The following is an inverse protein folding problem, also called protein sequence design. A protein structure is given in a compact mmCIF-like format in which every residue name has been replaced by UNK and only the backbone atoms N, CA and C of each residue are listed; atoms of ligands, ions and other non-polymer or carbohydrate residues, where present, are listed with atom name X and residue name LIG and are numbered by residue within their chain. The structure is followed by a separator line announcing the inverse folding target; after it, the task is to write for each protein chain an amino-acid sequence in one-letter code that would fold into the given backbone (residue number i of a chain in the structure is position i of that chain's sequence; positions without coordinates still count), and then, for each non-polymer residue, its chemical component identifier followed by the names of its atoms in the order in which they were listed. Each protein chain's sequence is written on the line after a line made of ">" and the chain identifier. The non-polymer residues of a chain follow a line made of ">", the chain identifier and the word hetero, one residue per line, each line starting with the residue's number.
data_IF_051665379134
#
_entry.id   IF_051665379134
#
_cell.length_a   1.000
_cell.length_b   1.000
_cell.length_c   1.000
_cell.angle_alpha   90.00
_cell.angle_beta   90.00
_cell.angle_gamma   90.00
#
_symmetry.space_group_name_H-M   'P 1'
#
loop_
_entity.id
_entity.type
_entity.pdbx_description
1 polymer ?
#
# COMPACT_ATOMS: atom_id res chain seq x y z
N UNK A 1 9.57 -13.30 1.42
CA UNK A 1 8.83 -11.32 1.17
C UNK A 1 8.53 -11.01 0.00
N UNK A 2 6.88 -11.52 0.01
CA UNK A 2 6.92 -10.71 -1.54
C UNK A 2 7.25 -9.50 -2.09
N UNK A 3 7.54 -9.27 -3.41
CA UNK A 3 7.50 -8.10 -3.43
C UNK A 3 6.23 -7.42 -4.21
N UNK A 4 5.80 -6.50 -3.99
CA UNK A 4 4.46 -6.08 -5.00
C UNK A 4 5.28 -4.37 -5.37
N UNK A 5 4.98 -4.18 -6.49
CA UNK A 5 5.55 -2.88 -7.34
C UNK A 5 4.20 -2.29 -7.36
N UNK A 6 4.75 -1.14 -7.22
CA UNK A 6 3.49 0.32 -6.55
C UNK A 6 3.44 1.35 -7.74
N UNK A 7 2.00 1.07 -8.38
CA UNK A 7 1.55 2.00 -9.49
C UNK A 7 0.39 3.27 -8.69
N UNK A 8 0.99 4.37 -8.81
CA UNK A 8 0.29 5.99 -8.14
C UNK A 8 -0.36 6.60 -9.32
N UNK A 9 -1.58 6.67 -9.16
CA UNK A 9 -1.89 7.30 -10.38
C UNK A 9 -3.00 8.51 -10.46
N UNK A 10 -2.67 9.94 -10.51
CA UNK A 10 -3.07 10.98 -10.36
C UNK A 10 -3.44 11.38 -11.92
N UNK A 11 -4.78 11.60 -12.30
CA UNK A 11 -5.06 12.37 -13.29
C UNK A 11 -5.09 11.42 -14.69
N UNK A 12 -5.06 10.05 -14.18
CA UNK A 12 -4.81 9.15 -14.91
C UNK A 12 -3.74 8.91 -15.71
N UNK A 13 -2.69 9.29 -14.75
CA UNK A 13 -1.31 9.07 -14.64
C UNK A 13 -0.19 8.56 -14.04
N UNK A 14 0.64 7.38 -13.93
CA UNK A 14 1.26 7.09 -13.12
C UNK A 14 2.72 8.03 -12.96
N UNK A 15 2.40 8.19 -11.41
CA UNK A 15 3.17 9.32 -10.55
C UNK A 15 3.93 8.71 -9.34
N UNK A 16 4.84 9.63 -8.90
CA UNK A 16 6.01 9.31 -7.51
C UNK A 16 5.44 10.64 -6.74
N UNK A 17 5.46 10.50 -5.89
CA UNK A 17 4.87 11.84 -4.73
C UNK A 17 6.59 11.36 -4.23
N UNK A 18 7.10 12.40 -3.20
CA UNK A 18 7.87 12.82 -2.26
C UNK A 18 7.46 13.27 -0.93
N UNK A 19 7.41 12.42 0.06
CA UNK A 19 6.71 12.03 1.22
C UNK A 19 5.24 12.32 1.14
N UNK A 20 4.64 12.24 0.06
CA UNK A 20 2.90 11.71 -0.02
C UNK A 20 2.96 13.46 -0.53
N UNK A 21 3.84 14.55 -0.81
CA UNK A 21 3.53 16.00 -1.28
C UNK A 21 3.00 15.58 -2.79
N UNK A 22 1.37 16.22 -3.00
CA UNK A 22 0.90 16.12 -4.23
C UNK A 22 1.62 17.29 -5.25
N UNK A 23 2.11 18.45 -4.75
CA UNK A 23 2.79 19.35 -5.64
C UNK A 23 4.46 18.91 -6.09
N UNK A 24 4.85 17.69 -5.37
CA UNK A 24 5.81 17.14 -5.70
C UNK A 24 5.76 16.14 -7.22
N UNK A 25 4.53 15.96 -7.53
CA UNK A 25 4.22 14.57 -8.20
C UNK A 25 5.34 14.63 -9.42
N UNK A 26 5.80 13.22 -9.68
CA UNK A 26 6.59 13.33 -10.88
C UNK A 26 5.77 12.65 -12.00
N UNK A 27 5.53 12.93 -13.15
CA UNK A 27 5.27 11.37 -13.92
C UNK A 27 5.87 10.37 -14.76
N UNK A 28 5.66 9.37 -14.76
CA UNK A 28 6.31 8.45 -15.31
C UNK A 28 5.85 7.55 -16.38
N UNK A 29 4.95 7.70 -16.46
CA UNK A 29 4.04 7.19 -17.54
C UNK A 29 2.80 7.73 -18.09
N UNK A 30 1.99 7.64 -18.93
CA UNK A 30 0.79 8.42 -18.81
C UNK A 30 -0.24 6.71 -19.30
N UNK A 31 0.47 5.37 -18.99
CA UNK A 31 -0.51 4.38 -19.79
C UNK A 31 -0.04 3.50 -18.44
N UNK A 32 -0.62 3.56 -17.34
CA UNK A 32 -0.98 2.83 -16.02
C UNK A 32 -1.01 1.26 -16.51
N UNK A 33 -1.67 0.66 -17.62
CA UNK A 33 -1.79 -0.62 -17.72
C UNK A 33 -0.62 -1.14 -18.36
N UNK A 34 0.25 -0.47 -19.30
CA UNK A 34 1.45 -1.14 -19.51
C UNK A 34 2.25 -1.23 -18.44
N UNK A 35 2.25 -0.32 -17.52
CA UNK A 35 3.07 -0.29 -15.97
C UNK A 35 3.51 -1.41 -15.93
N UNK A 36 1.67 -1.67 -15.57
CA UNK A 36 1.25 -2.96 -14.47
C UNK A 36 1.71 -4.39 -15.67
N UNK A 37 1.40 -4.17 -16.55
CA UNK A 37 1.78 -5.65 -17.55
C UNK A 37 3.14 -5.80 -17.96
N UNK A 38 3.96 -4.73 -17.71
CA UNK A 38 5.71 -4.53 -17.66
C UNK A 38 6.35 -4.96 -16.22
N UNK A 39 5.34 -5.00 -15.09
CA UNK A 39 6.00 -5.64 -13.98
C UNK A 39 4.96 -7.09 -13.70
N UNK A 40 4.13 -7.52 -14.47
CA UNK A 40 3.62 -9.16 -14.41
C UNK A 40 4.73 -9.51 -15.25
N UNK A 41 5.10 -9.57 -16.09
CA UNK A 41 6.33 -9.52 -17.26
C UNK A 41 7.66 -10.21 -16.41
N UNK A 42 7.65 -9.08 -16.13
CA UNK A 42 8.83 -8.82 -14.96
C UNK A 42 9.10 -9.98 -13.76
N UNK A 43 7.49 -10.48 -13.86
CA UNK A 43 7.37 -11.57 -12.59
C UNK A 43 6.93 -11.40 -10.94
N UNK A 44 6.39 -9.93 -11.41
CA UNK A 44 5.28 -9.51 -10.05
C UNK A 44 4.36 -10.12 -10.17
N UNK A 45 3.91 -11.00 -9.06
CA UNK A 45 2.71 -11.96 -8.62
C UNK A 45 1.30 -10.98 -8.74
N UNK A 46 1.24 -9.94 -7.93
CA UNK A 46 0.59 -8.62 -7.66
C UNK A 46 0.87 -7.24 -7.64
N UNK A 47 0.17 -6.46 -8.42
CA UNK A 47 0.43 -4.74 -8.01
C UNK A 47 -0.20 -4.30 -7.02
N UNK A 48 0.56 -3.10 -6.60
CA UNK A 48 -0.40 -1.89 -5.51
C UNK A 48 -0.29 -0.92 -6.33
N UNK A 49 -1.82 -0.87 -6.43
CA UNK A 49 -2.32 0.53 -7.40
C UNK A 49 -2.95 1.11 -6.49
N UNK A 50 -2.98 2.82 -6.49
CA UNK A 50 -3.53 3.41 -5.48
C UNK A 50 -4.05 5.14 -6.57
N UNK A 51 -5.21 5.12 -6.55
CA UNK A 51 -6.34 6.03 -6.77
C UNK A 51 -5.92 7.49 -6.04
N UNK A 52 -4.82 8.33 -6.15
CA UNK A 52 -4.22 9.11 -5.89
C UNK A 52 -4.92 11.00 -6.06
N UNK A 53 -5.95 10.37 -7.43
CA UNK A 53 -6.82 11.52 -7.37
C UNK A 53 -8.70 10.98 -6.35
N UNK A 54 -8.95 10.02 -6.43
CA UNK A 54 -10.31 9.36 -5.70
C UNK A 54 -9.86 9.53 -4.26
N UNK A 55 -8.01 9.53 -3.53
CA UNK A 55 -7.91 10.11 -2.34
C UNK A 55 -7.88 11.44 -2.26
N UNK A 56 -7.47 12.01 -2.98
CA UNK A 56 -7.46 13.21 -2.89
C UNK A 56 -9.03 13.91 -2.93
N UNK A 57 -10.07 13.59 -3.77
CA UNK A 57 -11.08 14.09 -4.27
C UNK A 57 -12.42 13.34 -3.59
N UNK A 58 -11.85 12.10 -2.74
CA UNK A 58 -13.08 11.51 -1.81
C UNK A 58 -13.98 11.25 -2.58
N UNK A 59 -13.73 10.91 -4.23
CA UNK A 59 -14.40 10.61 -5.32
C UNK A 59 -14.21 8.61 -5.38
N UNK A 60 -14.96 7.77 -5.59
CA UNK A 60 -14.41 6.74 -5.84
C UNK A 60 -14.56 6.51 -7.40
N UNK A 61 -13.57 6.45 -8.39
CA UNK A 61 -13.50 5.63 -10.03
C UNK A 61 -13.85 4.54 -10.12
N UNK A 62 -15.24 3.42 -10.25
CA UNK A 62 -14.85 2.62 -10.51
C UNK A 62 -14.27 2.18 -12.11
N UNK A 63 -14.28 2.94 -13.31
CA UNK A 63 -13.80 3.11 -13.85
C UNK A 63 -12.27 2.28 -14.41
N UNK A 64 -11.71 3.04 -13.63
CA UNK A 64 -10.46 2.52 -13.15
C UNK A 64 -10.17 1.45 -13.02
N UNK A 65 -10.86 1.09 -11.92
CA UNK A 65 -10.66 -0.60 -11.83
C UNK A 65 -11.35 -1.76 -12.06
N UNK A 66 -12.83 -1.39 -13.27
CA UNK A 66 -13.09 -2.52 -13.99
C UNK A 66 -11.95 -2.33 -15.21
N UNK A 67 -10.91 -1.28 -15.52
CA UNK A 67 -10.29 -1.50 -16.68
C UNK A 67 -9.09 -2.51 -16.23
N UNK A 68 -8.52 -2.21 -15.11
CA UNK A 68 -7.73 -3.37 -14.47
C UNK A 68 -7.98 -4.45 -14.00
N UNK A 69 -9.11 -4.44 -13.63
CA UNK A 69 -9.40 -6.13 -13.94
C UNK A 69 -10.15 -6.50 -15.21
N UNK A 70 -10.85 -5.71 -16.17
CA UNK A 70 -10.81 -6.27 -17.64
C UNK A 70 -9.63 -6.55 -18.20
N UNK A 71 -8.72 -5.98 -18.04
CA UNK A 71 -6.84 -6.65 -18.33
C UNK A 71 -6.57 -7.84 -17.87
N UNK A 72 -6.96 -8.21 -16.42
CA UNK A 72 -6.74 -9.60 -16.03
C UNK A 72 -5.71 -9.49 -15.48
N UNK A 73 -5.46 -8.19 -14.88
CA UNK A 73 -4.08 -7.76 -14.13
C UNK A 73 -4.34 -7.66 -12.52
N UNK A 74 -3.24 -9.08 -11.75
CA UNK A 74 -3.82 -9.44 -10.39
C UNK A 74 -3.57 -7.87 -9.20
N UNK A 75 -4.39 -6.78 -8.69
CA UNK A 75 -3.87 -6.13 -7.92
C UNK A 75 -4.35 -6.06 -6.82
N UNK A 76 -3.93 -5.10 -5.80
CA UNK A 76 -4.65 -4.55 -4.31
C UNK A 76 -4.66 -3.25 -4.50
N UNK A 77 -6.19 -2.81 -4.80
CA UNK A 77 -6.70 -1.19 -4.64
C UNK A 77 -6.42 -0.15 -3.43
N UNK A 78 -6.76 0.64 -3.65
CA UNK A 78 -5.90 1.92 -2.57
C UNK A 78 -6.41 3.39 -2.82
N UNK A 79 -6.68 4.26 -2.34
CA UNK A 79 -7.21 5.74 -2.87
C UNK A 79 -8.65 5.78 -2.70
N UNK A 80 -9.29 6.36 -2.26
CA UNK A 80 -10.46 6.61 -2.16
C UNK A 80 -11.58 5.93 -1.83
N UNK A 81 -11.30 5.44 -1.17
CA UNK A 81 -12.35 4.26 -0.86
C UNK A 81 -12.66 4.02 0.69
N UNK A 82 -13.62 4.00 1.18
CA UNK A 82 -13.63 5.21 2.27
C UNK A 82 -15.08 4.23 3.23
N UNK A 83 -15.84 3.56 2.84
CA UNK A 83 -17.18 2.42 2.99
C UNK A 83 -16.97 1.27 2.84
N UNK A 84 -17.89 0.01 3.38
CA UNK A 84 -17.82 -1.29 3.01
C UNK A 84 -18.00 -1.12 1.44
N UNK A 85 -19.55 -0.36 1.07
CA UNK A 85 -19.91 -0.46 -0.09
C UNK A 85 -19.10 -0.36 -1.29
N UNK A 86 -18.15 0.76 -0.97
CA UNK A 86 -17.00 0.76 -2.21
C UNK A 86 -16.23 -0.05 -2.19
N UNK A 87 -15.60 -0.54 -0.61
CA UNK A 87 -14.65 -1.78 -0.89
C UNK A 87 -15.14 -2.80 -1.87
N UNK A 88 -16.42 -3.46 -1.55
CA UNK A 88 -17.14 -4.40 -2.35
C UNK A 88 -17.27 -4.18 -3.52
N UNK A 89 -17.64 -2.97 -4.52
CA UNK A 89 -17.81 -2.74 -5.49
C UNK A 89 -16.27 -2.75 -6.26
N UNK A 90 -15.04 -2.42 -5.48
CA UNK A 90 -13.78 -2.65 -6.37
C UNK A 90 -13.17 -3.88 -6.13
N UNK A 91 -13.42 -4.76 -5.18
CA UNK A 91 -13.56 -6.38 -4.99
C UNK A 91 -14.15 -6.88 -6.58
N UNK A 92 -15.68 -6.77 -6.33
CA UNK A 92 -16.70 -6.74 -7.88
C UNK A 92 -15.63 -6.98 -9.22
N UNK A 93 -14.78 -5.94 -9.37
CA UNK A 93 -14.33 -5.22 -10.24
C UNK A 93 -12.81 -5.97 -10.72
N UNK A 94 -12.83 -6.94 -9.70
CA UNK A 94 -11.60 -7.59 -9.67
C UNK A 94 -10.49 -7.33 -9.21
N UNK A 95 -10.36 -6.32 -8.22
CA UNK A 95 -9.37 -6.55 -6.85
C UNK A 95 -9.24 -7.57 -6.24
N UNK A 96 -7.96 -8.13 -6.05
CA UNK A 96 -7.72 -9.29 -5.49
C UNK A 96 -7.44 -8.56 -3.18
N UNK A 97 -7.61 -7.23 -3.45
CA UNK A 97 -7.35 -6.70 -2.04
C UNK A 97 -8.13 -5.25 -1.82
N UNK A 98 -8.44 -4.83 -0.53
CA UNK A 98 -8.69 -3.71 -0.76
C UNK A 98 -7.68 -2.75 0.35
N UNK A 99 -7.10 -1.77 0.16
CA UNK A 99 -6.10 -0.72 1.07
C UNK A 99 -6.76 0.16 1.84
N UNK A 100 -7.58 0.28 3.05
CA UNK A 100 -8.01 0.77 3.33
C UNK A 100 -6.93 1.92 4.56
N UNK A 101 -7.03 3.19 4.83
CA UNK A 101 -6.39 3.81 5.28
C UNK A 101 -7.41 4.89 6.43
N UNK A 102 -7.63 5.78 6.30
CA UNK A 102 -8.32 6.24 6.57
C UNK A 102 -9.63 6.26 7.38
N UNK A 103 -10.14 5.24 6.81
CA UNK A 103 -11.80 4.24 7.87
C UNK A 103 -11.45 3.75 8.53
N UNK A 104 -10.37 2.57 7.93
CA UNK A 104 -9.65 1.83 9.39
C UNK A 104 -9.44 2.50 10.28
N UNK A 105 -8.59 3.38 10.08
CA UNK A 105 -7.70 4.27 11.34
C UNK A 105 -8.97 4.85 12.42
N UNK A 106 -10.14 5.74 11.79
CA UNK A 106 -10.76 6.74 12.50
C UNK A 106 -12.12 5.74 12.57
N UNK A 107 -12.81 5.00 12.36
CA UNK A 107 -13.69 3.78 11.98
C UNK A 107 -14.31 2.57 11.45
N UNK A 108 -13.13 2.07 12.73
CA UNK A 108 -12.81 0.46 12.21
C UNK A 108 -14.07 -0.38 12.57
N UNK A 109 -15.04 0.09 13.43
CA UNK A 109 -15.90 -0.95 13.57
C UNK A 109 -16.82 -0.90 12.05
N UNK A 110 -16.43 0.12 11.43
CA UNK A 110 -17.51 -0.14 10.08
C UNK A 110 -17.01 -1.09 9.16
N UNK A 111 -15.49 -1.35 9.62
CA UNK A 111 -15.05 -2.97 8.97
C UNK A 111 -15.69 -3.99 9.27
N UNK A 112 -16.55 -4.26 10.50
CA UNK A 112 -17.37 -5.16 10.98
C UNK A 112 -19.04 -5.44 9.62
N UNK A 113 -18.66 -4.61 8.82
CA UNK A 113 -19.88 -4.29 7.84
C UNK A 113 -19.05 -5.13 6.64
N UNK A 114 -17.87 -5.74 6.69
CA UNK A 114 -16.99 -6.50 5.24
C UNK A 114 -17.96 -8.08 5.07
N UNK A 115 -18.41 -8.33 4.17
CA UNK A 115 -18.56 -9.84 3.88
C UNK A 115 -17.22 -10.67 4.39
N UNK A 116 -16.00 -10.10 3.96
CA UNK A 116 -15.34 -10.94 4.25
C UNK A 116 -14.00 -9.92 4.31
N UNK A 117 -13.41 -9.52 5.81
CA UNK A 117 -12.53 -9.21 6.00
C UNK A 117 -10.67 -9.43 5.66
N UNK A 118 -11.10 -10.80 5.52
CA UNK A 118 -9.73 -11.31 4.52
C UNK A 118 -8.96 -10.48 3.39
N UNK A 119 -9.92 -9.74 2.99
CA UNK A 119 -9.83 -8.78 1.46
C UNK A 119 -9.12 -7.67 1.87
N UNK A 120 -9.28 -7.43 3.06
CA UNK A 120 -8.96 -5.81 4.00
C UNK A 120 -7.42 -6.10 4.32
N UNK A 121 -6.83 -4.72 3.70
CA UNK A 121 -5.54 -4.38 4.32
C UNK A 121 -5.20 -3.20 4.96
N UNK A 122 -5.36 -3.23 6.27
CA UNK A 122 -5.57 -1.66 6.78
C UNK A 122 -4.20 -0.89 6.15
N UNK A 123 -4.37 -0.01 6.04
CA UNK A 123 -3.05 0.99 5.80
C UNK A 123 -2.48 1.70 7.07
N UNK A 124 -1.69 1.50 7.44
CA UNK A 124 -0.99 2.56 8.91
C UNK A 124 0.24 3.56 8.06
N UNK A 125 -0.03 4.95 7.87
CA UNK A 125 0.85 5.88 7.82
C UNK A 125 1.54 6.28 9.25
N UNK A 126 2.59 5.96 9.33
CA UNK A 126 3.12 6.33 10.79
C UNK A 126 4.54 6.93 10.87
N UNK A 127 4.18 8.41 12.26
CA UNK A 127 5.36 9.24 11.79
C UNK A 127 4.93 8.99 13.71
N UNK A 128 6.62 8.77 14.37
CA UNK A 128 6.68 9.55 15.87
C UNK A 128 5.51 8.65 16.67
N UNK A 129 4.94 7.04 16.23
CA UNK A 129 4.34 6.25 16.89
C UNK A 129 2.90 6.39 17.39
N UNK A 130 2.59 7.74 16.38
CA UNK A 130 1.31 7.68 15.60
C UNK A 130 0.92 7.16 14.19
N UNK A 131 -0.31 6.62 14.11
CA UNK A 131 -0.78 6.68 12.53
C UNK A 131 -1.67 7.33 12.46
N UNK A 132 -1.18 8.54 11.21
CA UNK A 132 -1.95 9.11 10.26
C UNK A 132 -3.29 8.71 9.23
N UNK A 133 -4.35 9.33 8.92
CA UNK A 133 -5.18 9.02 8.14
C UNK A 133 -5.17 11.07 7.24
N UNK A 134 -6.44 10.79 5.97
CA UNK A 134 -6.40 12.22 5.64
C UNK A 134 -5.51 12.77 4.84
N UNK A 135 -4.36 11.88 4.07
CA UNK A 135 -3.42 13.05 3.89
C UNK A 135 -2.11 13.11 4.94
N UNK A 136 -1.72 12.28 6.21
CA UNK A 136 -1.48 12.93 6.67
C UNK A 136 -1.30 13.66 7.56
N UNK A 137 -2.59 14.45 7.60
CA UNK A 137 -2.94 15.62 8.50
C UNK A 137 -3.98 15.35 9.37
N UNK A 138 -3.83 16.18 10.55
CA UNK A 138 -4.14 16.85 11.70
C UNK A 138 -3.30 15.31 12.58
N UNK A 139 -4.08 15.27 14.04
CA UNK A 139 -2.87 14.91 15.53
C UNK A 139 -2.72 13.09 15.05
N UNK A 140 -2.82 12.30 13.82
CA UNK A 140 -2.96 11.36 14.12
C UNK A 140 -3.46 10.32 15.57
N UNK A 141 -3.56 8.84 14.95
CA UNK A 141 -3.95 8.03 16.40
C UNK A 141 -2.95 7.44 16.64
N UNK A 142 -2.65 7.17 18.26
CA UNK A 142 -1.49 6.55 18.85
C UNK A 142 -1.31 4.84 18.32
N UNK A 143 -0.24 4.60 18.15
CA UNK A 143 -0.18 3.12 17.05
C UNK A 143 -0.74 1.71 17.40
N UNK A 144 -0.62 2.40 18.72
CA UNK A 144 -1.00 0.80 19.73
C UNK A 144 -1.80 0.53 19.91
N UNK A 145 -2.92 1.38 20.18
CA UNK A 145 -4.71 1.66 20.19
C UNK A 145 -4.97 1.53 18.66
N UNK A 146 -4.33 1.84 17.99
CA UNK A 146 -5.40 1.69 15.84
C UNK A 146 -5.04 0.52 16.33
N UNK A 147 -3.66 -0.16 16.48
CA UNK A 147 -3.40 -1.63 16.27
C UNK A 147 -4.63 -2.79 17.18
N UNK A 148 -4.61 -2.19 18.22
CA UNK A 148 -5.83 -3.04 19.28
C UNK A 148 -7.32 -2.89 18.71
N UNK A 149 -7.74 -1.86 17.84
CA UNK A 149 -8.51 -1.81 17.46
C UNK A 149 -9.41 -2.58 16.32
N UNK A 150 -7.89 -2.48 14.98
CA UNK A 150 -8.33 -3.06 13.69
C UNK A 150 -8.00 -4.68 14.05
N UNK A 151 -7.69 -5.19 15.04
CA UNK A 151 -7.10 -6.67 15.53
C UNK A 151 -8.99 -7.35 16.36
N UNK A 152 -9.38 -6.36 16.89
CA UNK A 152 -10.85 -6.36 17.81
C UNK A 152 -11.82 -6.78 16.97
N UNK A 153 -11.58 -5.61 15.42
CA UNK A 153 -12.46 -5.89 13.90
C UNK A 153 -12.51 -7.10 13.30
N UNK A 154 -11.24 -7.77 13.63
CA UNK A 154 -11.01 -9.01 13.13
C UNK A 154 -10.05 -8.86 11.79
N UNK A 155 -9.27 -7.27 11.50
CA UNK A 155 -8.12 -7.50 10.68
C UNK A 155 -6.95 -7.69 10.97
N UNK A 156 -6.22 -8.67 9.81
CA UNK A 156 -5.39 -9.36 10.09
C UNK A 156 -4.07 -8.99 9.15
N UNK A 157 -4.30 -8.09 8.08
CA UNK A 157 -3.20 -7.27 7.34
C UNK A 157 -2.75 -5.87 7.59
N UNK A 158 -1.73 -5.56 7.92
CA UNK A 158 -1.29 -4.56 7.76
C UNK A 158 -0.45 -3.74 6.78
N UNK A 159 -0.77 -2.64 5.84
CA UNK A 159 0.20 -2.28 5.35
C UNK A 159 0.66 -0.92 5.82
N UNK A 160 2.18 -0.97 6.29
CA UNK A 160 2.31 -0.60 7.21
C UNK A 160 3.68 0.87 6.34
N UNK A 161 3.53 1.98 6.25
CA UNK A 161 4.25 3.31 5.77
C UNK A 161 4.87 4.11 6.81
N UNK A 162 5.90 4.03 6.91
CA UNK A 162 7.25 5.28 7.65
C UNK A 162 6.44 6.29 6.81
N UNK A 163 6.07 7.79 7.26
CA UNK A 163 6.06 8.99 6.83
C UNK A 163 7.00 9.58 6.21
N UNK A 164 7.92 9.44 7.61
CA UNK A 164 9.94 10.08 7.36
C UNK A 164 10.52 9.29 6.28
N UNK A 165 10.24 8.50 5.69
CA UNK A 165 11.07 7.39 4.98
C UNK A 165 10.33 7.30 3.15
N UNK A 166 9.09 7.63 3.13
CA UNK A 166 8.27 7.53 2.35
C UNK A 166 9.01 8.27 1.28
N UNK A 167 9.22 7.72 -0.27
CA UNK A 167 9.86 8.06 -1.48
C UNK A 167 11.62 8.64 -1.03
N UNK A 168 11.63 8.62 -0.15
CA UNK A 168 13.08 9.06 0.28
C UNK A 168 14.23 8.48 -0.30
N UNK A 169 14.30 6.30 -0.65
CA UNK A 169 15.44 5.64 -1.13
C UNK A 169 16.33 5.62 0.19
N UNK A 170 16.21 5.67 1.18
CA UNK A 170 17.28 6.02 2.46
C UNK A 170 17.00 4.88 3.25
N UNK A 171 16.10 3.69 2.92
CA UNK A 171 16.12 2.63 3.75
C UNK A 171 14.79 2.49 4.27
N UNK A 172 13.86 1.61 4.34
CA UNK A 172 12.64 1.49 5.15
C UNK A 172 12.98 1.43 7.04
N UNK A 173 11.88 1.84 7.59
CA UNK A 173 12.00 2.67 8.84
C UNK A 173 11.81 0.42 9.64
N UNK A 174 12.93 0.24 10.07
CA UNK A 174 13.13 -1.33 10.30
C UNK A 174 12.19 -1.28 11.65
N UNK A 175 12.86 -0.52 12.70
CA UNK A 175 12.36 -0.61 13.69
C UNK A 175 11.23 -0.24 13.69
N UNK A 176 9.64 0.44 13.14
CA UNK A 176 8.93 0.55 13.24
C UNK A 176 8.43 -0.79 12.69
N UNK A 177 8.71 -1.51 11.83
CA UNK A 177 8.08 -2.70 11.04
C UNK A 177 8.55 -3.88 11.60
N UNK A 178 9.44 -3.88 12.37
CA UNK A 178 9.57 -5.20 13.32
C UNK A 178 9.00 -5.06 14.89
N UNK A 179 8.86 -3.70 15.78
CA UNK A 179 7.53 -3.40 16.26
C UNK A 179 6.27 -3.92 16.13
N UNK A 180 5.64 -3.58 15.07
CA UNK A 180 4.24 -3.92 13.99
C UNK A 180 4.39 -5.33 13.73
N UNK A 181 5.36 -5.98 13.36
CA UNK A 181 5.47 -7.32 12.96
C UNK A 181 5.71 -8.36 14.18
N UNK A 182 6.16 -7.80 15.49
CA UNK A 182 6.36 -8.46 16.42
C UNK A 182 5.41 -8.59 17.37
N UNK A 183 4.22 -7.80 17.02
CA UNK A 183 3.03 -7.55 17.54
C UNK A 183 2.55 -8.11 17.87
N UNK A 184 1.66 -8.94 19.47
CA UNK A 184 1.03 -10.09 19.92
C UNK A 184 -0.29 -10.11 19.00
N UNK A 185 -0.79 -9.85 18.11
CA UNK A 185 -2.16 -9.43 17.29
C UNK A 185 -1.64 -10.70 16.16
N UNK A 186 -0.36 -10.95 15.60
CA UNK A 186 0.33 -11.55 14.69
C UNK A 186 -0.27 -11.10 13.57
N UNK A 187 0.23 -10.20 13.18
CA UNK A 187 -0.59 -9.33 11.78
C UNK A 187 0.53 -9.89 10.90
N UNK A 188 0.01 -10.23 9.48
CA UNK A 188 0.27 -9.88 8.12
C UNK A 188 1.41 -8.91 7.82
N UNK A 189 1.95 -8.36 8.23
CA UNK A 189 2.27 -6.98 7.66
C UNK A 189 3.07 -6.45 6.27
N UNK A 190 2.52 -5.93 5.54
CA UNK A 190 3.54 -4.97 4.65
C UNK A 190 4.37 -3.74 4.45
N UNK A 191 5.55 -3.70 4.27
CA UNK A 191 6.40 -2.77 4.70
C UNK A 191 6.27 -1.60 3.42
N UNK A 192 5.88 -0.54 3.56
CA UNK A 192 5.70 0.61 2.60
C UNK A 192 7.12 2.07 3.01
N UNK A 193 7.62 2.45 1.62
CA UNK A 193 8.06 3.07 1.66
C UNK A 193 9.95 3.22 2.33
N UNK A 194 10.79 3.90 1.47
CA UNK A 194 11.96 4.03 2.03
C UNK A 194 13.00 3.05 0.90
N UNK A 195 12.19 1.70 0.47
CA UNK A 195 13.41 1.11 -0.21
C UNK A 195 13.81 1.31 -1.31
N UNK A 196 15.47 1.28 -0.90
CA UNK A 196 16.32 2.23 -1.96
C UNK A 196 17.51 0.70 -2.40
N UNK A 197 17.54 -0.10 -1.74
CA UNK A 197 18.54 -1.22 -2.17
C UNK A 197 18.00 -2.54 -2.53
N UNK A 198 18.56 -3.49 -2.43
CA UNK A 198 18.48 -5.12 -2.05
C UNK A 198 18.86 -5.55 -1.17
N UNK A 199 19.79 -4.60 -0.29
CA UNK A 199 19.98 -5.01 1.11
C UNK A 199 18.49 -5.16 1.84
N UNK A 200 18.02 -3.09 1.89
CA UNK A 200 16.94 -3.37 2.40
C UNK A 200 15.71 -4.43 2.49
N UNK A 201 15.75 -5.13 1.11
CA UNK A 201 14.63 -6.28 0.48
C UNK A 201 15.05 -7.65 1.59
N UNK A 202 16.53 -7.81 1.24
CA UNK A 202 17.02 -9.00 2.14
C UNK A 202 16.85 -8.57 4.00
N UNK A 203 16.70 -8.04 4.11
CA UNK A 203 16.27 -7.31 5.73
C UNK A 203 15.21 -7.19 6.31
N UNK A 204 14.38 -7.31 5.39
CA UNK A 204 12.62 -7.12 5.45
C UNK A 204 12.13 -8.56 5.17
N UNK A 205 13.25 -9.08 4.70
CA UNK A 205 12.63 -10.65 4.84
C UNK A 205 13.32 -11.73 5.99
N UNK A 206 13.98 -10.88 6.21
CA UNK A 206 14.94 -11.12 7.68
C UNK A 206 14.13 -11.26 9.26
N UNK A 207 12.86 -10.00 8.56
CA UNK A 207 11.93 -9.42 9.86
C UNK A 207 10.65 -10.94 9.66
N UNK A 208 10.53 -11.39 8.70
CA UNK A 208 9.22 -12.55 8.84
C UNK A 208 8.29 -11.78 8.03
N UNK A 209 8.41 -10.62 7.40
CA UNK A 209 7.65 -9.99 7.12
C UNK A 209 6.32 -10.63 5.78
N UNK A 210 5.19 -10.28 4.82
CA UNK A 210 4.56 -10.93 4.34
C UNK A 210 5.06 -10.33 2.64
N UNK A 211 5.22 -9.21 3.11
CA UNK A 211 5.36 -8.40 1.73
C UNK A 211 6.24 -7.29 1.74
N UNK A 212 6.76 -6.35 0.70
CA UNK A 212 7.09 -5.13 0.21
C UNK A 212 6.65 -4.38 -0.77
N UNK A 213 6.09 -3.72 -0.71
CA UNK A 213 5.46 -2.59 -1.62
C UNK A 213 6.28 -1.39 -1.92
N UNK A 214 7.17 -1.27 -3.22
CA UNK A 214 8.26 -1.44 -3.61
C UNK A 214 7.61 -0.10 -4.76
N UNK A 215 8.52 1.00 -4.47
CA UNK A 215 7.91 1.73 -5.78
C UNK A 215 9.10 2.68 -6.57
N UNK A 216 9.61 3.77 -6.02
CA UNK A 216 10.13 4.82 -6.29
C UNK A 216 11.52 4.39 -6.80
N UNK A 217 11.97 3.21 -6.52
CA UNK A 217 12.94 2.82 -6.64
C UNK A 217 13.00 1.43 -7.62
N UNK A 218 12.30 1.25 -8.21
CA UNK A 218 11.63 0.47 -9.49
C UNK A 218 12.02 1.87 -10.79
N UNK A 219 11.22 2.54 -10.36
CA UNK A 219 11.09 3.75 -11.46
C UNK A 219 12.78 4.67 -11.56
N UNK A 220 13.46 4.51 -10.67
CA UNK A 220 14.36 5.55 -10.56
C UNK A 220 15.33 4.36 -11.24
N UNK A 221 15.47 3.22 -11.36
CA UNK A 221 16.52 1.96 -11.53
C UNK A 221 17.23 1.63 -10.88
N UNK A 222 17.18 2.14 -9.35
CA UNK A 222 18.01 1.57 -8.57
C UNK A 222 18.39 -0.13 -8.38
N UNK A 223 17.43 -0.97 -8.81
CA UNK A 223 17.61 -2.06 -9.38
C UNK A 223 16.11 -2.89 -10.01
N UNK A 224 16.11 -3.33 -10.68
CA UNK A 224 15.34 -4.13 -11.59
C UNK A 224 14.38 -5.07 -10.54
N UNK A 225 12.80 -5.49 -10.79
CA UNK A 225 11.98 -5.88 -10.23
C UNK A 225 12.32 -7.50 -10.26
N UNK A 226 13.47 -8.01 -11.17
CA UNK A 226 14.24 -9.30 -11.37
C UNK A 226 15.41 -9.71 -10.52
N UNK A 227 15.81 -8.80 -10.17
CA UNK A 227 17.01 -8.22 -8.87
C UNK A 227 16.30 -8.44 -7.46
N UNK A 228 15.21 -7.84 -7.89
CA UNK A 228 14.42 -7.79 -6.30
C UNK A 228 13.77 -8.56 -5.89
N UNK A 229 13.37 -10.08 -7.13
CA UNK A 229 12.64 -10.88 -6.59
C UNK A 229 14.08 -12.23 -5.71
N UNK A 230 15.10 -12.21 -7.04
CA UNK A 230 16.11 -12.92 -6.92
C UNK A 230 16.36 -12.87 -5.62
N UNK A 231 16.83 -11.27 -4.68
CA UNK A 231 17.33 -10.85 -3.51
C UNK A 231 16.23 -11.45 -2.55
N UNK A 232 14.87 -12.00 -2.28
CA UNK A 232 14.53 -12.52 -1.16
C UNK A 232 13.44 -14.35 -1.66
N UNK A 233 13.75 -14.65 -2.07
CA UNK A 233 14.28 -16.50 -2.66
C UNK A 233 14.47 -17.33 -1.84
#
# INVERSE_FOLDING_TARGET
>A
VQIIPAIDILGGRVVRLYRGVFASAQTYSDRPLEVAGRFLEEGAALVHVVDLTGAQEGVLDLTLWETFGSAGIPFQAGGGIRRAAQAAAVLACGASRVVLGTAALFAPEELAEFEDISHVVAALDVSQGRAFGDGWLGAGKPLGPAMNDLAAVGVRRLLVTSISQDGTLTGPDFGLLASVSGSPHGFATIASGGVGSLADLARLEGLGLEAAVVGRALYEGRFTLGEALTAVS
#
